data_IF_023730160935
#
_entry.id   IF_023730160935
#
_cell.length_a   1.000
_cell.length_b   1.000
_cell.length_c   1.000
_cell.angle_alpha   90.00
_cell.angle_beta   90.00
_cell.angle_gamma   90.00
#
_symmetry.space_group_name_H-M   'P 1'
#
loop_
_entity.id
_entity.type
_entity.pdbx_description
1 polymer ?
2 water ?
#
# COMPACT_ATOMS: atom_id res chain seq x y z
N UNK A 5 -15.02 -1.13 6.62
CA UNK A 5 -13.62 -0.67 6.91
C UNK A 5 -12.48 -1.71 6.79
N UNK A 6 -12.77 -2.99 6.75
CA UNK A 6 -11.73 -3.97 6.62
C UNK A 6 -11.40 -4.13 5.15
N UNK A 7 -10.09 -4.18 4.85
CA UNK A 7 -9.60 -4.33 3.51
C UNK A 7 -9.12 -5.76 3.34
N UNK A 8 -9.52 -6.41 2.25
CA UNK A 8 -8.98 -7.69 1.92
C UNK A 8 -7.94 -7.40 0.87
N UNK A 9 -6.72 -7.83 1.11
CA UNK A 9 -5.62 -7.62 0.19
C UNK A 9 -5.10 -8.95 -0.33
N UNK A 10 -5.02 -9.10 -1.66
CA UNK A 10 -4.48 -10.31 -2.24
C UNK A 10 -3.23 -9.90 -2.96
N UNK A 11 -2.17 -10.66 -2.78
CA UNK A 11 -0.90 -10.41 -3.46
C UNK A 11 -0.67 -11.58 -4.41
N UNK A 12 -0.53 -11.29 -5.71
CA UNK A 12 -0.37 -12.31 -6.74
C UNK A 12 1.04 -12.34 -7.37
N UNK A 13 1.67 -13.49 -7.24
CA UNK A 13 2.80 -13.87 -8.07
C UNK A 13 2.33 -14.61 -9.35
N UNK A 14 3.09 -14.46 -10.44
CA UNK A 14 2.74 -15.06 -11.70
C UNK A 14 3.92 -15.40 -12.62
N UNK A 15 3.73 -16.45 -13.40
CA UNK A 15 4.70 -16.94 -14.35
C UNK A 15 3.94 -17.48 -15.57
N UNK A 16 4.43 -17.20 -16.77
CA UNK A 16 3.77 -17.70 -17.99
C UNK A 16 4.51 -18.89 -18.48
N UNK A 17 3.86 -19.63 -19.38
CA UNK A 17 4.39 -20.86 -19.93
C UNK A 17 4.82 -20.60 -21.34
N UNK A 18 5.51 -21.58 -21.93
CA UNK A 18 5.66 -21.53 -23.38
C UNK A 18 4.29 -21.44 -24.08
N UNK A 19 3.25 -22.04 -23.49
CA UNK A 19 1.91 -21.96 -24.05
C UNK A 19 1.31 -20.54 -24.01
N UNK A 20 1.86 -19.62 -23.22
CA UNK A 20 1.26 -18.30 -23.02
C UNK A 20 0.14 -18.23 -21.98
N UNK A 21 0.00 -19.27 -21.15
CA UNK A 21 -0.97 -19.34 -20.05
C UNK A 21 -0.22 -19.02 -18.79
N UNK A 22 -0.86 -18.28 -17.90
CA UNK A 22 -0.20 -17.92 -16.66
C UNK A 22 -0.44 -18.92 -15.54
N UNK A 23 0.62 -19.13 -14.77
CA UNK A 23 0.56 -19.80 -13.49
C UNK A 23 0.64 -18.67 -12.45
N UNK A 24 -0.30 -18.69 -11.51
CA UNK A 24 -0.37 -17.67 -10.45
C UNK A 24 -0.24 -18.30 -9.08
N UNK A 25 0.20 -17.49 -8.11
CA UNK A 25 0.16 -17.88 -6.71
C UNK A 25 -0.33 -16.70 -5.90
N UNK A 26 -1.40 -16.88 -5.13
CA UNK A 26 -2.04 -15.79 -4.40
C UNK A 26 -1.95 -15.91 -2.87
N UNK A 27 -1.71 -14.78 -2.22
CA UNK A 27 -1.74 -14.68 -0.74
C UNK A 27 -2.78 -13.64 -0.36
N UNK A 28 -3.60 -13.97 0.63
CA UNK A 28 -4.62 -13.05 1.13
C UNK A 28 -4.13 -12.57 2.47
N UNK A 29 -4.54 -11.36 2.84
CA UNK A 29 -4.17 -10.81 4.12
C UNK A 29 -5.11 -9.66 4.38
N UNK A 30 -5.12 -9.17 5.60
CA UNK A 30 -6.14 -8.23 6.01
C UNK A 30 -5.54 -6.92 6.47
N UNK A 31 -6.20 -5.82 6.11
CA UNK A 31 -5.84 -4.50 6.60
C UNK A 31 -7.07 -3.66 6.82
N UNK A 32 -6.86 -2.36 7.02
CA UNK A 32 -7.94 -1.40 7.21
C UNK A 32 -7.86 -0.27 6.22
N UNK A 33 -9.00 0.10 5.64
CA UNK A 33 -9.11 1.35 4.92
C UNK A 33 -9.08 2.50 5.89
N UNK A 34 -8.18 3.41 5.59
CA UNK A 34 -8.12 4.71 6.20
C UNK A 34 -9.30 5.61 5.79
N UNK A 35 -9.80 6.45 6.70
CA UNK A 35 -10.77 7.50 6.35
C UNK A 35 -10.14 8.61 5.55
N UNK A 36 -8.83 8.72 5.60
CA UNK A 36 -8.12 9.61 4.71
C UNK A 36 -8.54 9.43 3.25
N UNK A 37 -8.86 8.21 2.82
CA UNK A 37 -9.14 7.92 1.39
C UNK A 37 -10.41 7.12 1.13
N UNK A 38 -10.66 6.79 -0.14
CA UNK A 38 -11.90 6.06 -0.51
C UNK A 38 -11.87 4.59 -0.11
N UNK A 39 -13.01 4.07 0.34
CA UNK A 39 -13.16 2.66 0.69
C UNK A 39 -13.62 1.94 -0.59
N UNK A 40 -12.74 1.91 -1.59
CA UNK A 40 -12.99 1.35 -2.92
C UNK A 40 -12.02 0.24 -3.33
N UNK A 41 -12.32 -0.35 -4.49
CA UNK A 41 -11.51 -1.32 -5.23
C UNK A 41 -10.25 -0.68 -5.80
N UNK A 42 -9.18 -1.44 -5.73
CA UNK A 42 -7.96 -1.07 -6.43
C UNK A 42 -7.18 -2.31 -6.81
N UNK A 43 -6.46 -2.25 -7.95
CA UNK A 43 -5.64 -3.38 -8.34
C UNK A 43 -4.49 -2.87 -9.20
N UNK A 44 -3.29 -3.39 -8.96
CA UNK A 44 -2.15 -2.95 -9.81
C UNK A 44 -0.88 -3.60 -9.38
N UNK A 45 0.15 -3.43 -10.22
CA UNK A 45 1.47 -3.91 -9.89
C UNK A 45 1.95 -3.21 -8.63
N UNK A 46 2.52 -3.98 -7.71
CA UNK A 46 3.15 -3.44 -6.51
C UNK A 46 4.44 -2.66 -6.83
N UNK A 47 4.58 -1.46 -6.26
CA UNK A 47 5.85 -0.72 -6.28
C UNK A 47 6.15 -0.41 -4.86
N UNK A 48 7.14 -1.11 -4.33
CA UNK A 48 7.74 -0.80 -3.04
C UNK A 48 8.47 0.55 -3.06
N UNK A 49 8.03 1.45 -2.20
CA UNK A 49 8.59 2.77 -2.08
C UNK A 49 9.07 3.03 -0.64
N UNK A 50 10.33 3.44 -0.49
CA UNK A 50 10.79 4.06 0.77
C UNK A 50 9.92 5.30 1.06
N UNK A 51 9.47 5.52 2.35
CA UNK A 51 8.69 6.75 2.70
C UNK A 51 9.36 8.09 2.37
N UNK A 52 10.68 8.12 2.51
CA UNK A 52 11.48 9.29 2.09
C UNK A 52 11.47 9.44 0.59
N UNK A 53 11.25 8.33 -0.10
CA UNK A 53 11.12 8.34 -1.54
C UNK A 53 9.97 9.20 -2.03
N UNK A 54 9.04 9.57 -1.14
CA UNK A 54 7.84 10.36 -1.48
C UNK A 54 7.95 11.83 -1.03
N UNK A 55 9.19 12.27 -0.80
CA UNK A 55 9.54 13.68 -0.65
C UNK A 55 10.03 14.23 -1.99
N UNK A 63 9.92 7.60 -12.19
CA UNK A 63 8.60 7.49 -12.83
C UNK A 63 8.14 6.04 -13.02
N UNK A 64 6.86 5.80 -12.72
CA UNK A 64 6.19 4.49 -12.82
C UNK A 64 4.93 4.63 -13.68
N UNK A 65 4.58 3.55 -14.37
CA UNK A 65 3.44 3.56 -15.26
C UNK A 65 2.14 3.65 -14.41
N UNK A 66 1.20 4.46 -14.90
CA UNK A 66 -0.03 4.76 -14.19
C UNK A 66 -0.64 3.46 -13.63
N UNK A 67 -1.09 3.49 -12.37
CA UNK A 67 -1.94 2.46 -11.81
C UNK A 67 -1.27 1.48 -10.88
N UNK A 68 -0.08 1.83 -10.41
CA UNK A 68 0.63 1.01 -9.43
C UNK A 68 0.01 1.04 -8.02
N UNK A 69 0.31 0.03 -7.22
CA UNK A 69 -0.04 0.03 -5.85
C UNK A 69 1.22 0.22 -5.01
N UNK A 70 1.38 1.38 -4.37
CA UNK A 70 2.51 1.63 -3.49
C UNK A 70 2.46 0.87 -2.21
N UNK A 71 3.58 0.21 -1.91
CA UNK A 71 3.74 -0.44 -0.61
C UNK A 71 4.84 0.29 0.14
N UNK A 72 4.48 0.88 1.29
CA UNK A 72 5.41 1.73 2.05
C UNK A 72 5.47 1.28 3.50
N UNK A 73 6.65 0.79 3.91
CA UNK A 73 6.91 0.46 5.32
C UNK A 73 7.34 1.72 6.08
N UNK A 74 6.47 2.21 6.96
CA UNK A 74 6.80 3.42 7.74
C UNK A 74 8.01 3.13 8.61
N UNK A 75 8.87 4.14 8.69
CA UNK A 75 10.13 4.06 9.40
C UNK A 75 9.90 4.38 10.87
N UNK A 76 10.96 4.25 11.65
CA UNK A 76 10.98 4.70 13.04
C UNK A 76 10.59 6.18 13.21
N UNK A 77 9.53 6.46 14.01
CA UNK A 77 9.23 7.88 14.10
C UNK A 77 10.42 8.70 14.56
N UNK A 78 11.36 8.09 15.29
CA UNK A 78 12.54 8.82 15.75
C UNK A 78 13.72 8.61 14.79
N UNK A 79 13.46 7.93 13.67
CA UNK A 79 14.36 7.95 12.54
C UNK A 79 14.07 9.10 11.56
N UNK A 80 12.80 9.43 11.37
CA UNK A 80 12.39 10.57 10.54
C UNK A 80 11.57 11.50 11.43
N UNK A 81 12.24 12.23 12.33
CA UNK A 81 11.51 13.07 13.29
C UNK A 81 10.98 14.35 12.65
N UNK A 82 11.53 14.71 11.49
CA UNK A 82 11.19 15.94 10.77
C UNK A 82 10.78 15.59 9.30
N UNK A 83 9.58 14.99 9.12
CA UNK A 83 9.15 14.45 7.82
C UNK A 83 8.71 15.54 6.84
N UNK A 84 9.22 15.48 5.61
CA UNK A 84 8.84 16.39 4.50
C UNK A 84 7.33 16.65 4.38
N UNK A 85 6.55 15.58 4.56
CA UNK A 85 5.11 15.58 4.44
C UNK A 85 4.56 14.67 5.50
N UNK A 86 3.28 14.83 5.79
CA UNK A 86 2.62 13.89 6.68
C UNK A 86 2.34 12.56 5.95
N UNK A 87 2.09 11.50 6.69
CA UNK A 87 1.74 10.20 6.10
C UNK A 87 0.68 10.31 5.01
N UNK A 88 -0.38 11.06 5.31
CA UNK A 88 -1.42 11.32 4.33
C UNK A 88 -0.93 12.14 3.12
N UNK A 89 -0.03 13.09 3.33
CA UNK A 89 0.47 13.94 2.23
C UNK A 89 1.26 13.05 1.26
N UNK A 90 2.08 12.19 1.84
CA UNK A 90 2.81 11.14 1.12
C UNK A 90 2.00 10.22 0.23
N UNK A 91 0.85 9.85 0.76
CA UNK A 91 -0.15 9.13 0.00
C UNK A 91 -0.80 9.94 -1.16
N UNK A 92 -1.00 11.26 -1.04
CA UNK A 92 -1.52 12.05 -2.15
C UNK A 92 -0.40 12.23 -3.14
N UNK A 93 0.81 12.32 -2.63
CA UNK A 93 1.94 12.44 -3.49
C UNK A 93 2.06 11.18 -4.38
N UNK A 94 1.75 10.03 -3.78
CA UNK A 94 1.85 8.75 -4.46
C UNK A 94 0.81 8.69 -5.55
N UNK A 95 -0.40 9.09 -5.20
CA UNK A 95 -1.46 9.14 -6.17
C UNK A 95 -1.23 10.18 -7.29
N UNK A 96 -0.73 11.36 -6.96
CA UNK A 96 -0.34 12.31 -8.00
C UNK A 96 0.65 11.71 -9.02
N UNK A 97 1.46 10.76 -8.55
CA UNK A 97 2.44 10.06 -9.38
C UNK A 97 1.91 8.72 -9.89
N UNK A 98 0.58 8.59 -10.04
CA UNK A 98 0.00 7.42 -10.70
C UNK A 98 -0.41 6.19 -9.85
N UNK A 99 -0.34 6.29 -8.54
CA UNK A 99 -0.74 5.18 -7.67
C UNK A 99 -2.24 5.08 -7.66
N UNK A 100 -2.77 3.84 -7.75
CA UNK A 100 -4.19 3.57 -7.67
C UNK A 100 -4.60 3.27 -6.18
N UNK A 101 -3.60 2.97 -5.38
CA UNK A 101 -3.70 2.55 -4.01
C UNK A 101 -2.35 2.76 -3.33
N UNK A 102 -2.45 3.01 -2.03
CA UNK A 102 -1.30 3.01 -1.14
C UNK A 102 -1.62 2.09 0.04
N UNK A 103 -0.70 1.15 0.25
CA UNK A 103 -0.63 0.35 1.48
C UNK A 103 0.56 0.82 2.29
N UNK A 104 0.24 1.20 3.52
CA UNK A 104 1.23 1.46 4.52
C UNK A 104 1.35 0.33 5.51
N UNK A 105 2.60 -0.10 5.71
CA UNK A 105 2.94 -0.94 6.86
C UNK A 105 3.33 -0.03 8.02
N UNK A 106 2.44 0.01 9.01
CA UNK A 106 2.55 0.94 10.09
C UNK A 106 3.00 0.23 11.37
N UNK A 107 3.71 -0.89 11.23
CA UNK A 107 4.22 -1.65 12.38
C UNK A 107 5.20 -0.82 13.21
N UNK A 108 6.29 -0.38 12.59
CA UNK A 108 7.24 0.46 13.31
C UNK A 108 6.67 1.81 13.71
N UNK A 109 5.55 2.22 13.17
CA UNK A 109 5.05 3.55 13.51
C UNK A 109 3.57 3.53 13.79
N UNK A 110 3.15 2.90 14.85
CA UNK A 110 1.70 2.69 14.99
C UNK A 110 0.87 3.96 15.11
N UNK A 111 1.54 5.02 15.49
CA UNK A 111 0.91 6.31 15.72
C UNK A 111 0.27 6.89 14.50
N UNK A 112 0.75 6.45 13.34
CA UNK A 112 0.20 6.87 12.05
C UNK A 112 -1.24 6.46 11.86
N UNK A 113 -1.70 5.43 12.56
CA UNK A 113 -3.11 5.03 12.51
C UNK A 113 -4.04 6.18 12.90
N UNK A 114 -3.70 6.89 13.97
CA UNK A 114 -4.53 8.00 14.50
C UNK A 114 -4.68 9.11 13.49
N UNK A 115 -3.58 9.44 12.81
CA UNK A 115 -3.56 10.41 11.70
C UNK A 115 -4.36 9.91 10.46
N UNK A 116 -4.28 8.60 10.17
CA UNK A 116 -4.97 8.00 9.01
C UNK A 116 -6.46 7.69 9.23
N UNK A 117 -6.92 7.59 10.47
CA UNK A 117 -8.36 7.48 10.69
C UNK A 117 -9.01 8.77 11.16
N UNK A 118 -8.28 9.87 11.05
CA UNK A 118 -8.91 11.17 11.01
C UNK A 118 -9.71 11.18 9.73
N UNK A 119 -10.99 11.51 9.84
CA UNK A 119 -11.75 11.92 8.67
C UNK A 119 -11.12 13.18 8.08
N UNK A 120 -11.28 13.34 6.78
CA UNK A 120 -10.59 14.39 6.07
C UNK A 120 -11.58 14.94 5.07
N UNK A 121 -12.00 16.18 5.26
CA UNK A 121 -12.75 16.88 4.23
C UNK A 121 -11.77 17.10 3.10
N UNK A 122 -12.17 16.75 1.88
CA UNK A 122 -11.20 16.57 0.77
C UNK A 122 -10.30 15.30 0.98
N UNK A 123 -10.92 14.10 1.05
CA UNK A 123 -10.17 12.86 1.23
C UNK A 123 -9.70 12.34 -0.14
N UNK A 124 -8.69 11.45 -0.19
CA UNK A 124 -8.25 10.86 -1.47
C UNK A 124 -9.33 10.06 -2.14
N UNK A 125 -9.29 10.11 -3.45
CA UNK A 125 -10.24 9.42 -4.31
C UNK A 125 -9.88 7.97 -4.48
N UNK A 126 -8.68 7.59 -4.03
CA UNK A 126 -8.16 6.20 -4.13
C UNK A 126 -7.95 5.67 -2.72
N UNK A 127 -7.92 4.34 -2.56
CA UNK A 127 -7.70 3.76 -1.22
C UNK A 127 -6.32 3.92 -0.59
N UNK A 128 -6.36 4.09 0.72
CA UNK A 128 -5.19 4.14 1.56
C UNK A 128 -5.45 3.08 2.58
N UNK A 129 -4.74 1.97 2.43
CA UNK A 129 -4.81 0.83 3.38
C UNK A 129 -3.62 0.80 4.38
N UNK A 130 -3.89 0.47 5.64
CA UNK A 130 -2.81 0.16 6.54
C UNK A 130 -2.90 -1.24 7.00
N UNK A 131 -1.73 -1.87 7.10
CA UNK A 131 -1.56 -3.18 7.70
C UNK A 131 -0.57 -3.11 8.86
N UNK A 132 -0.57 -4.15 9.68
CA UNK A 132 0.37 -4.29 10.79
C UNK A 132 0.40 -5.78 11.13
N UNK A 133 1.12 -6.12 12.19
CA UNK A 133 1.13 -7.50 12.72
C UNK A 133 1.55 -8.54 11.72
N UNK A 134 0.98 -9.72 11.90
CA UNK A 134 1.10 -10.84 10.94
C UNK A 134 0.78 -10.52 9.48
N UNK A 135 -0.22 -9.69 9.23
CA UNK A 135 -0.59 -9.38 7.83
C UNK A 135 0.48 -8.58 7.09
N UNK A 136 1.06 -7.62 7.82
CA UNK A 136 2.22 -6.82 7.42
C UNK A 136 3.45 -7.65 7.12
N UNK A 137 3.70 -8.64 7.98
CA UNK A 137 4.78 -9.59 7.76
C UNK A 137 4.58 -10.40 6.47
N UNK A 138 3.38 -10.91 6.25
CA UNK A 138 3.13 -11.72 5.04
C UNK A 138 3.22 -10.87 3.78
N UNK A 139 2.71 -9.65 3.86
CA UNK A 139 2.83 -8.75 2.74
C UNK A 139 4.33 -8.47 2.37
N UNK A 140 5.09 -8.09 3.39
CA UNK A 140 6.53 -7.74 3.26
C UNK A 140 7.37 -8.93 2.94
N UNK A 141 7.03 -10.09 3.45
CA UNK A 141 7.72 -11.25 2.97
C UNK A 141 7.64 -11.32 1.47
N UNK A 142 6.47 -11.10 0.88
CA UNK A 142 6.43 -11.23 -0.60
C UNK A 142 7.10 -10.07 -1.30
N UNK A 143 6.72 -8.84 -0.97
CA UNK A 143 7.24 -7.72 -1.72
C UNK A 143 8.75 -7.64 -1.59
N UNK A 144 9.33 -8.06 -0.45
CA UNK A 144 10.78 -8.13 -0.33
C UNK A 144 11.39 -9.24 -1.19
N UNK A 145 10.78 -10.42 -1.23
CA UNK A 145 11.23 -11.50 -2.12
C UNK A 145 11.07 -11.18 -3.62
N UNK A 146 9.83 -11.25 -4.13
CA UNK A 146 9.62 -11.15 -5.59
C UNK A 146 9.74 -9.75 -6.13
N UNK A 147 10.51 -9.62 -7.21
CA UNK A 147 10.56 -8.37 -7.94
C UNK A 147 9.15 -8.01 -8.47
N UNK A 148 8.34 -9.02 -8.85
CA UNK A 148 7.10 -8.73 -9.56
C UNK A 148 5.86 -9.40 -8.97
N UNK A 149 4.99 -8.54 -8.47
CA UNK A 149 3.77 -8.96 -7.82
C UNK A 149 2.63 -8.00 -8.17
N UNK A 150 1.40 -8.42 -7.88
CA UNK A 150 0.25 -7.62 -8.13
C UNK A 150 -0.69 -7.61 -6.88
N UNK A 151 -1.12 -6.43 -6.50
CA UNK A 151 -1.97 -6.32 -5.37
C UNK A 151 -3.36 -6.04 -5.89
N UNK A 152 -4.33 -6.59 -5.19
CA UNK A 152 -5.75 -6.36 -5.42
C UNK A 152 -6.36 -6.08 -4.05
N UNK A 153 -7.02 -4.92 -3.92
CA UNK A 153 -7.57 -4.41 -2.64
C UNK A 153 -9.08 -4.28 -2.82
N UNK A 154 -9.83 -4.64 -1.76
CA UNK A 154 -11.32 -4.76 -1.72
C UNK A 154 -11.92 -4.77 -0.30
N UNK A 155 -13.23 -4.43 -0.17
CA UNK A 155 -14.22 -4.81 0.94
C UNK A 155 -14.70 -3.65 1.80
#
# INVERSE_FOLDING_TARGET
>A
ETGKETAFVEVVLFESSPSGDYTTHTTGLTGRFSRAGAMLCAEGEIVQMHPLGLCNNNDEEDLYEYGWVGVVKLEQPELDPKPCLTVLGKAKRAVQRGATAVIFDVSENPEAIDQLNQGSEDPLKRPVVYVKGADAIKLMNIVNKQKVARARIQHLGTKHHHHHH
#
